data_IF_808240328971
#
_entry.id   IF_808240328971
#
_cell.length_a   1.000
_cell.length_b   1.000
_cell.length_c   1.000
_cell.angle_alpha   90.00
_cell.angle_beta   90.00
_cell.angle_gamma   90.00
#
_symmetry.space_group_name_H-M   'P 1'
#
loop_
_entity.id
_entity.type
_entity.pdbx_description
1 polymer ?
#
# COMPACT_ATOMS: atom_id res chain seq x y z
N UNK A 1 29.21 3.40 -19.09
CA UNK A 1 27.36 4.27 -19.41
C UNK A 1 27.08 4.25 -17.67
N UNK A 2 27.44 5.48 -16.55
CA UNK A 2 27.11 5.86 -15.48
C UNK A 2 25.97 6.59 -15.29
N UNK A 3 25.18 6.01 -14.70
CA UNK A 3 24.34 6.85 -13.52
C UNK A 3 23.91 6.86 -11.76
N UNK A 4 24.18 7.33 -11.75
CA UNK A 4 24.57 7.72 -10.17
C UNK A 4 23.40 8.40 -9.74
N UNK A 5 23.48 7.73 -7.93
CA UNK A 5 22.00 8.31 -7.26
C UNK A 5 22.49 9.25 -6.47
N UNK A 6 21.78 10.13 -6.52
CA UNK A 6 21.36 11.52 -5.69
C UNK A 6 20.05 11.32 -5.21
N UNK A 7 19.21 11.48 -3.80
CA UNK A 7 18.12 12.08 -3.31
C UNK A 7 19.22 13.50 -2.59
N UNK A 8 18.31 14.33 -2.04
CA UNK A 8 18.53 15.08 -0.86
C UNK A 8 17.16 15.24 -0.47
N UNK A 9 17.44 15.18 1.05
CA UNK A 9 16.77 15.69 2.43
C UNK A 9 16.15 17.17 1.91
N UNK A 10 14.69 17.08 2.88
CA UNK A 10 14.66 18.47 3.54
C UNK A 10 13.22 18.17 4.63
N UNK A 11 13.54 18.78 5.43
CA UNK A 11 13.08 19.18 6.87
C UNK A 11 12.04 19.00 7.43
N UNK A 12 12.08 18.73 8.45
CA UNK A 12 10.38 18.10 9.77
C UNK A 12 10.16 19.82 9.60
N UNK A 13 9.09 19.97 9.77
CA UNK A 13 8.21 21.15 11.37
C UNK A 13 6.84 20.32 11.32
N UNK A 14 6.44 20.30 12.57
CA UNK A 14 5.30 20.05 12.84
C UNK A 14 4.83 19.25 14.17
N UNK A 15 4.63 20.18 15.24
CA UNK A 15 4.98 19.42 16.53
C UNK A 15 3.19 19.04 17.28
N UNK A 16 3.42 17.70 18.33
CA UNK A 16 1.99 17.63 18.71
C UNK A 16 1.30 18.45 19.66
N UNK A 17 0.41 18.28 20.39
CA UNK A 17 -0.21 19.13 21.27
C UNK A 17 -0.86 18.10 22.22
N UNK A 18 -0.02 18.06 23.49
CA UNK A 18 -0.73 17.33 24.98
C UNK A 18 -2.14 18.13 25.46
N UNK A 19 -2.78 17.38 25.99
CA UNK A 19 -3.25 16.96 27.19
C UNK A 19 -4.41 16.16 27.41
N UNK A 20 -3.64 15.66 28.86
CA UNK A 20 -4.57 14.84 29.84
C UNK A 20 -4.73 15.88 31.03
N UNK A 21 -6.47 15.57 31.42
CA UNK A 21 -5.81 15.34 33.07
C UNK A 21 -6.82 14.15 33.58
N UNK A 22 -5.65 13.48 35.21
CA UNK A 22 -6.47 12.60 35.68
C UNK A 22 -7.25 13.10 36.92
N UNK A 23 -8.30 12.07 37.20
CA UNK A 23 -8.67 11.82 38.56
C UNK A 23 -9.82 10.42 38.56
N UNK A 24 -9.10 9.60 39.41
CA UNK A 24 -9.79 8.68 40.65
C UNK A 24 -11.17 8.67 40.41
N UNK A 25 -12.14 7.65 41.33
CA UNK A 25 -11.63 6.52 41.72
C UNK A 25 -13.39 5.68 42.35
N UNK A 26 -13.08 4.34 41.94
CA UNK A 26 -13.74 3.61 42.96
C UNK A 26 -14.80 3.04 43.64
N UNK A 27 -15.00 1.97 43.71
CA UNK A 27 -16.08 0.58 43.77
C UNK A 27 -17.18 0.97 44.51
N UNK A 28 -18.52 0.25 43.99
CA UNK A 28 -19.01 -0.86 45.07
C UNK A 28 -20.25 -0.61 44.69
N UNK A 29 -21.41 -2.05 45.27
CA UNK A 29 -22.32 -2.71 45.31
C UNK A 29 -23.12 -1.88 45.92
N UNK A 30 -24.54 -2.03 45.24
CA UNK A 30 -25.59 -2.69 46.30
C UNK A 30 -26.92 -2.70 45.67
N UNK A 31 -27.45 -3.65 46.14
CA UNK A 31 -29.33 -4.24 46.29
C UNK A 31 -30.04 -3.50 45.39
N UNK A 32 -30.88 -4.57 45.08
CA UNK A 32 -32.65 -4.40 44.93
C UNK A 32 -34.35 -3.82 44.71
N UNK A 33 -34.47 -4.89 44.32
CA UNK A 33 -36.05 -4.79 44.34
C UNK A 33 -37.45 -4.07 44.31
N UNK A 34 -38.35 -3.95 43.45
CA UNK A 34 -39.29 -3.99 43.53
C UNK A 34 -39.97 -4.90 42.96
N UNK A 35 -41.10 -5.87 43.30
CA UNK A 35 -42.39 -6.77 43.10
C UNK A 35 -43.34 -5.38 43.05
N UNK A 36 -44.59 -5.69 42.30
CA UNK A 36 -45.76 -5.72 42.89
C UNK A 36 -46.64 -5.74 41.19
N UNK A 37 -47.55 -7.12 40.84
CA UNK A 37 -48.90 -6.67 40.27
C UNK A 37 -50.06 -6.41 41.02
N UNK A 38 -51.05 -6.33 40.73
CA UNK A 38 -52.27 -6.85 41.02
C UNK A 38 -52.71 -6.54 39.32
N UNK A 39 -53.53 -7.89 39.46
CA UNK A 39 -54.83 -8.12 38.27
C UNK A 39 -55.57 -7.10 38.90
N UNK A 40 -56.66 -6.88 38.01
CA UNK A 40 -58.29 -6.79 38.09
C UNK A 40 -58.59 -6.43 36.44
N UNK A 41 -59.65 -7.73 36.14
CA UNK A 41 -60.69 -7.44 35.27
C UNK A 41 -62.07 -7.43 36.13
N UNK A 42 -63.36 -7.28 35.98
CA UNK A 42 -63.65 -6.94 34.88
C UNK A 42 -65.32 -5.93 34.36
N UNK A 43 -65.33 -5.73 32.55
CA UNK A 43 -66.78 -6.42 32.49
C UNK A 43 -67.14 -4.65 32.34
N UNK A 44 -67.67 -4.15 30.84
CA UNK A 44 -68.43 -4.51 29.54
C UNK A 44 -69.01 -2.97 29.42
N UNK A 45 -70.10 -2.17 29.02
CA UNK A 45 -71.02 -2.37 27.46
C UNK A 45 -70.90 -1.42 26.30
N UNK A 46 -70.76 -1.42 25.17
CA UNK A 46 -71.29 -0.69 23.90
C UNK A 46 -71.09 0.61 23.71
N UNK A 47 -71.33 1.05 22.60
CA UNK A 47 -70.79 0.80 21.30
C UNK A 47 -70.85 2.08 20.40
N UNK A 48 -70.03 2.38 19.56
CA UNK A 48 -70.85 3.33 17.86
C UNK A 48 -69.39 3.47 17.27
N UNK A 49 -69.68 2.11 15.83
CA UNK A 49 -69.38 2.60 14.84
C UNK A 49 -68.64 3.10 13.93
N UNK A 50 -67.49 2.39 13.26
CA UNK A 50 -67.20 2.65 11.51
C UNK A 50 -65.82 3.49 11.50
N UNK A 51 -64.63 2.78 10.83
CA UNK A 51 -65.09 2.20 9.66
C UNK A 51 -63.37 1.37 9.31
N UNK A 52 -63.85 0.76 9.02
CA UNK A 52 -62.23 -0.60 8.16
C UNK A 52 -61.16 0.03 7.91
N UNK A 53 -59.92 -0.51 8.28
CA UNK A 53 -58.32 -0.61 7.63
C UNK A 53 -57.61 -2.33 7.61
N UNK A 54 -58.04 -2.97 6.78
CA UNK A 54 -57.47 -4.28 6.87
C UNK A 54 -56.08 -4.51 7.30
N UNK A 55 -55.44 -4.06 8.40
CA UNK A 55 -54.24 -4.52 8.63
C UNK A 55 -53.85 -5.77 8.66
N UNK A 56 -53.24 -7.12 7.85
CA UNK A 56 -52.69 -8.29 7.87
C UNK A 56 -52.05 -8.42 9.04
N UNK A 57 -53.19 -8.79 10.30
CA UNK A 57 -52.58 -8.94 11.55
C UNK A 57 -51.18 -10.10 11.07
N UNK A 58 -50.13 -9.66 11.42
CA UNK A 58 -48.86 -10.37 11.82
C UNK A 58 -49.15 -11.33 13.07
N UNK A 59 -49.02 -12.51 12.94
CA UNK A 59 -49.27 -13.19 13.83
C UNK A 59 -47.98 -13.22 14.66
N UNK A 60 -48.07 -12.64 16.21
CA UNK A 60 -47.16 -12.79 17.27
C UNK A 60 -46.72 -14.60 17.24
N UNK A 61 -45.27 -14.61 16.55
CA UNK A 61 -44.27 -16.16 17.04
C UNK A 61 -44.10 -15.77 18.11
N UNK A 62 -44.78 -16.43 18.99
CA UNK A 62 -44.03 -16.88 20.27
C UNK A 62 -43.02 -17.73 20.39
N UNK A 63 -41.60 -17.60 20.69
CA UNK A 63 -40.84 -18.53 20.37
C UNK A 63 -40.77 -19.63 21.67
N UNK A 64 -41.54 -20.92 20.80
CA UNK A 64 -41.57 -22.31 21.78
C UNK A 64 -40.12 -22.87 22.21
N UNK A 65 -40.13 -23.07 23.43
CA UNK A 65 -38.44 -23.64 23.69
C UNK A 65 -38.67 -24.95 23.07
N UNK A 66 -37.50 -25.14 22.50
CA UNK A 66 -37.32 -26.39 21.92
C UNK A 66 -36.57 -27.62 22.51
N UNK A 67 -37.25 -28.57 22.68
CA UNK A 67 -36.73 -29.49 23.56
C UNK A 67 -35.58 -30.72 23.21
N UNK A 68 -35.18 -31.47 23.99
CA UNK A 68 -33.58 -32.32 23.68
C UNK A 68 -33.74 -33.20 21.86
N UNK A 69 -34.89 -33.39 22.04
CA UNK A 69 -35.48 -34.44 20.90
C UNK A 69 -35.64 -34.00 19.79
N UNK A 70 -36.37 -33.07 20.16
CA UNK A 70 -36.44 -31.54 18.81
C UNK A 70 -34.72 -31.26 17.67
N UNK A 71 -33.69 -31.09 19.53
CA UNK A 71 -32.51 -30.37 18.93
C UNK A 71 -31.48 -31.43 18.19
N UNK A 72 -31.59 -32.71 18.55
CA UNK A 72 -31.09 -33.87 18.25
C UNK A 72 -31.56 -34.41 16.78
N UNK A 73 -32.97 -34.38 16.65
CA UNK A 73 -33.44 -34.48 15.37
C UNK A 73 -32.64 -33.65 14.13
N UNK A 74 -33.12 -32.62 14.56
CA UNK A 74 -32.38 -31.48 13.87
C UNK A 74 -30.65 -31.36 13.41
N UNK A 75 -29.73 -31.33 14.65
CA UNK A 75 -28.45 -32.19 14.69
C UNK A 75 -28.41 -33.60 13.68
N UNK A 76 -29.18 -34.36 13.45
CA UNK A 76 -28.80 -35.59 13.06
C UNK A 76 -28.75 -35.23 11.59
N UNK A 77 -29.77 -35.02 10.61
CA UNK A 77 -30.43 -34.41 9.83
C UNK A 77 -29.27 -33.66 9.59
N UNK A 78 -29.02 -32.37 9.96
CA UNK A 78 -27.67 -31.81 9.70
C UNK A 78 -26.42 -32.71 9.52
N UNK A 79 -25.61 -33.22 10.46
CA UNK A 79 -25.24 -34.19 10.13
C UNK A 79 -25.01 -35.07 8.74
N UNK A 80 -26.42 -35.44 8.89
CA UNK A 80 -26.69 -36.17 7.10
C UNK A 80 -27.09 -35.62 5.86
N UNK A 81 -26.64 -33.67 6.08
CA UNK A 81 -26.98 -32.79 5.14
C UNK A 81 -28.22 -32.97 3.84
N UNK A 82 -29.27 -33.30 4.86
CA UNK A 82 -30.63 -33.61 4.53
C UNK A 82 -31.23 -32.18 4.80
N UNK A 83 -30.83 -31.38 5.94
CA UNK A 83 -31.54 -30.17 6.43
C UNK A 83 -29.93 -29.35 6.09
N UNK A 84 -30.58 -28.10 5.31
CA UNK A 84 -29.56 -26.99 5.48
C UNK A 84 -28.38 -26.20 6.97
N UNK A 85 -27.62 -26.14 7.17
CA UNK A 85 -26.96 -26.18 8.36
C UNK A 85 -27.32 -24.76 8.83
N UNK A 86 -28.17 -23.67 8.45
CA UNK A 86 -28.10 -22.47 8.90
C UNK A 86 -29.64 -22.50 9.19
N UNK A 87 -29.87 -23.77 9.30
CA UNK A 87 -31.95 -23.48 9.71
C UNK A 87 -31.97 -23.53 11.51
N UNK A 88 -32.52 -22.93 11.65
CA UNK A 88 -33.05 -22.78 13.11
C UNK A 88 -34.14 -23.09 13.92
N UNK A 89 -34.15 -24.07 14.69
CA UNK A 89 -35.44 -24.64 15.20
C UNK A 89 -37.00 -24.13 15.32
N UNK A 90 -36.71 -22.76 15.62
CA UNK A 90 -38.50 -22.30 16.12
C UNK A 90 -38.99 -21.24 14.98
N UNK A 91 -38.11 -21.82 13.84
CA UNK A 91 -38.65 -21.07 12.37
C UNK A 91 -39.54 -21.74 12.38
N UNK A 92 -40.92 -21.47 11.52
CA UNK A 92 -41.97 -22.13 10.79
C UNK A 92 -41.21 -23.10 9.90
N UNK A 93 -41.61 -23.84 9.23
CA UNK A 93 -41.45 -24.82 8.78
C UNK A 93 -42.68 -24.58 7.18
N UNK A 94 -42.15 -24.29 6.43
CA UNK A 94 -42.97 -24.15 5.08
C UNK A 94 -43.49 -25.38 4.16
N UNK A 95 -44.70 -25.66 3.90
CA UNK A 95 -45.07 -26.93 2.62
C UNK A 95 -43.81 -26.72 1.87
N UNK A 96 -42.98 -26.56 1.34
CA UNK A 96 -42.05 -26.58 0.30
C UNK A 96 -40.52 -26.58 0.75
N UNK A 97 -39.83 -26.10 1.77
CA UNK A 97 -39.08 -26.61 2.52
C UNK A 97 -39.37 -28.29 3.15
N UNK A 98 -39.87 -28.66 3.49
CA UNK A 98 -40.94 -29.94 4.24
C UNK A 98 -40.70 -30.70 2.94
N UNK A 99 -41.33 -30.84 1.70
CA UNK A 99 -41.66 -31.32 0.57
C UNK A 99 -39.84 -31.62 0.11
N UNK A 100 -38.95 -30.84 0.12
CA UNK A 100 -37.51 -31.01 -0.46
C UNK A 100 -36.99 -31.72 0.90
N UNK A 101 -36.81 -31.92 1.98
CA UNK A 101 -36.39 -32.34 3.22
C UNK A 101 -36.85 -33.91 2.73
N UNK A 102 -38.56 -33.91 2.47
CA UNK A 102 -38.85 -35.56 2.15
C UNK A 102 -38.29 -36.05 1.33
N UNK A 103 -38.25 -35.67 0.58
CA UNK A 103 -37.89 -36.06 -1.06
C UNK A 103 -36.42 -36.27 -0.83
N UNK A 104 -35.46 -35.38 -0.15
CA UNK A 104 -33.53 -35.43 0.21
C UNK A 104 -33.31 -36.96 1.13
N UNK A 105 -34.71 -37.00 2.46
CA UNK A 105 -34.07 -37.94 3.19
C UNK A 105 -34.42 -38.97 2.67
N UNK A 106 -35.62 -39.66 1.53
CA UNK A 106 -36.03 -40.81 1.06
C UNK A 106 -35.18 -41.21 0.04
N UNK A 107 -34.38 -40.23 -1.00
CA UNK A 107 -33.63 -40.34 -1.74
C UNK A 107 -32.51 -41.10 -0.99
N UNK A 108 -31.71 -40.23 -0.05
CA UNK A 108 -30.36 -40.92 0.36
C UNK A 108 -30.79 -42.29 1.42
N UNK A 109 -31.77 -41.76 1.98
CA UNK A 109 -31.75 -42.92 2.94
C UNK A 109 -32.96 -44.68 2.48
N UNK A 110 -33.59 -44.23 1.83
CA UNK A 110 -34.28 -45.59 1.05
C UNK A 110 -33.56 -46.95 0.41
N UNK A 111 -33.92 -47.76 1.20
CA UNK A 111 -32.59 -49.06 0.56
C UNK A 111 -33.57 -49.77 -0.83
N UNK A 112 -35.07 -49.71 -0.73
CA UNK A 112 -35.62 -49.71 -1.51
C UNK A 112 -36.14 -49.19 -2.54
N UNK A 113 -35.55 -49.59 -3.92
CA UNK A 113 -36.24 -48.99 -4.87
C UNK A 113 -37.08 -48.35 -5.01
N UNK A 114 -37.95 -49.55 -4.84
CA UNK A 114 -39.63 -49.28 -5.11
C UNK A 114 -40.15 -48.03 -4.47
N UNK A 115 -39.56 -47.90 -3.05
CA UNK A 115 -40.05 -46.76 -2.00
C UNK A 115 -39.42 -45.41 -2.26
N UNK A 116 -38.50 -45.21 -3.29
CA UNK A 116 -37.18 -44.54 -3.57
C UNK A 116 -38.54 -43.35 -4.33
N UNK A 117 -38.22 -42.20 -3.94
CA UNK A 117 -38.66 -41.01 -4.27
C UNK A 117 -37.34 -40.08 -5.27
N UNK A 118 -37.35 -40.43 -6.21
CA UNK A 118 -36.53 -39.12 -7.39
C UNK A 118 -37.32 -38.17 -7.78
N UNK A 119 -36.16 -37.34 -7.60
CA UNK A 119 -36.39 -35.67 -7.84
C UNK A 119 -36.66 -35.42 -9.57
N UNK A 120 -36.83 -36.59 -10.22
CA UNK A 120 -36.16 -36.65 -11.72
C UNK A 120 -37.41 -36.23 -12.59
N UNK A 121 -36.94 -34.88 -13.52
CA UNK A 121 -38.20 -34.62 -14.45
C UNK A 121 -38.11 -35.73 -15.25
N UNK A 122 -37.42 -37.01 -15.71
CA UNK A 122 -37.58 -37.65 -16.78
C UNK A 122 -38.25 -38.68 -17.16
N UNK A 123 -39.61 -37.83 -17.47
CA UNK A 123 -40.38 -38.18 -18.40
C UNK A 123 -40.85 -37.82 -19.72
N UNK A 124 -39.58 -37.82 -20.69
CA UNK A 124 -40.12 -37.60 -21.86
C UNK A 124 -40.71 -36.68 -22.14
N UNK A 125 -40.44 -35.02 -22.35
CA UNK A 125 -40.60 -33.86 -23.13
C UNK A 125 -42.02 -33.26 -22.88
N UNK A 126 -43.18 -34.02 -22.01
CA UNK A 126 -44.21 -33.00 -21.52
C UNK A 126 -44.62 -33.23 -19.96
N UNK A 127 -44.05 -32.60 -19.75
CA UNK A 127 -43.80 -32.66 -17.50
C UNK A 127 -45.44 -32.15 -17.52
N UNK A 128 -46.93 -32.67 -17.34
CA UNK A 128 -47.62 -31.65 -16.59
C UNK A 128 -47.56 -31.53 -15.38
N UNK A 129 -47.64 -30.40 -15.04
CA UNK A 129 -47.13 -29.75 -14.07
C UNK A 129 -48.40 -30.09 -13.02
N UNK A 130 -48.21 -30.44 -11.95
CA UNK A 130 -48.74 -31.28 -10.81
C UNK A 130 -49.72 -30.27 -10.31
N UNK A 131 -49.53 -29.06 -10.20
CA UNK A 131 -50.10 -27.98 -9.52
C UNK A 131 -50.04 -26.15 -10.11
N UNK A 132 -50.72 -25.39 -10.08
CA UNK A 132 -50.60 -24.24 -11.09
C UNK A 132 -49.80 -23.54 -10.67
N UNK A 133 -49.62 -23.29 -9.22
CA UNK A 133 -48.57 -21.90 -8.52
C UNK A 133 -47.41 -22.58 -8.69
N UNK A 134 -46.79 -23.62 -9.14
CA UNK A 134 -45.14 -23.66 -9.46
C UNK A 134 -44.76 -24.10 -10.66
N UNK A 135 -44.01 -23.58 -11.26
CA UNK A 135 -43.20 -23.59 -12.28
C UNK A 135 -42.13 -24.29 -12.21
N UNK A 136 -41.64 -24.42 -13.38
CA UNK A 136 -40.96 -25.70 -14.12
C UNK A 136 -39.20 -25.00 -13.24
N UNK A 137 -39.00 -23.83 -13.44
CA UNK A 137 -38.23 -22.89 -13.14
C UNK A 137 -38.13 -22.95 -11.50
N UNK A 138 -39.01 -23.08 -10.36
CA UNK A 138 -38.45 -23.42 -9.33
C UNK A 138 -37.74 -24.21 -8.56
N UNK A 139 -36.73 -23.52 -7.95
CA UNK A 139 -35.59 -24.91 -7.25
C UNK A 139 -36.15 -25.78 -6.58
N UNK A 140 -37.60 -25.72 -5.89
CA UNK A 140 -38.14 -27.18 -5.17
C UNK A 140 -38.80 -27.66 -6.10
N UNK A 141 -39.13 -27.52 -7.43
CA UNK A 141 -39.93 -27.92 -8.30
C UNK A 141 -39.72 -29.49 -8.27
N UNK A 142 -38.73 -29.51 -8.36
CA UNK A 142 -38.33 -30.85 -8.67
C UNK A 142 -38.60 -32.44 -7.50
N UNK A 143 -38.83 -31.64 -6.05
CA UNK A 143 -39.34 -32.18 -4.85
C UNK A 143 -40.67 -32.75 -4.85
N UNK A 144 -41.34 -31.28 -5.36
CA UNK A 144 -42.68 -30.66 -5.33
C UNK A 144 -43.49 -31.74 -6.13
N UNK A 145 -42.81 -32.06 -7.19
CA UNK A 145 -43.34 -32.75 -8.10
C UNK A 145 -42.85 -34.26 -8.53
N UNK A 146 -42.22 -34.86 -7.55
CA UNK A 146 -41.80 -36.17 -6.94
C UNK A 146 -42.91 -36.43 -6.16
N UNK A 147 -43.11 -35.75 -5.16
CA UNK A 147 -44.60 -36.05 -4.07
C UNK A 147 -45.63 -35.95 -4.65
N UNK A 148 -45.94 -35.36 -5.49
CA UNK A 148 -47.24 -35.20 -6.45
C UNK A 148 -47.26 -36.18 -7.44
N UNK A 149 -46.69 -37.01 -8.00
CA UNK A 149 -46.38 -38.14 -8.68
C UNK A 149 -46.39 -39.45 -7.99
N UNK A 150 -45.69 -39.26 -6.62
CA UNK A 150 -45.81 -40.52 -6.04
C UNK A 150 -47.67 -40.68 -4.97
N UNK A 151 -48.36 -39.74 -5.64
CA UNK A 151 -49.41 -39.52 -4.95
C UNK A 151 -49.19 -39.01 -3.21
N UNK A 152 -48.42 -38.79 -2.67
CA UNK A 152 -48.16 -38.08 -1.73
C UNK A 152 -48.73 -36.91 -1.29
N UNK A 153 -48.94 -36.13 -2.45
CA UNK A 153 -49.78 -34.30 -2.14
C UNK A 153 -50.74 -34.85 -2.88
N UNK A 154 -51.97 -34.46 -2.59
CA UNK A 154 -53.33 -34.21 -3.94
C UNK A 154 -52.59 -33.32 -4.86
N UNK A 155 -52.87 -33.50 -6.19
CA UNK A 155 -52.44 -32.88 -6.99
C UNK A 155 -53.78 -32.96 -8.56
N UNK A 156 -53.23 -32.38 -9.31
CA UNK A 156 -54.37 -32.78 -10.89
C UNK A 156 -53.87 -33.73 -11.22
N UNK A 157 -52.68 -34.33 -11.28
CA UNK A 157 -52.15 -35.49 -11.51
C UNK A 157 -52.95 -37.02 -10.72
N UNK A 158 -53.40 -36.78 -9.51
CA UNK A 158 -54.16 -37.26 -8.73
C UNK A 158 -55.80 -38.07 -9.55
N UNK A 159 -56.07 -36.70 -10.21
CA UNK A 159 -57.60 -37.19 -10.55
C UNK A 159 -58.06 -37.50 -11.78
N UNK A 160 -56.79 -38.62 -12.48
CA UNK A 160 -56.80 -38.64 -14.02
C UNK A 160 -57.53 -40.19 -14.16
N UNK A 161 -57.86 -41.09 -12.50
CA UNK A 161 -58.29 -42.65 -12.61
C UNK A 161 -59.71 -43.19 -12.98
N UNK A 162 -60.35 -41.92 -12.89
CA UNK A 162 -62.11 -41.99 -13.03
C UNK A 162 -62.67 -41.71 -14.31
N UNK A 163 -62.09 -41.95 -15.39
CA UNK A 163 -62.73 -41.57 -16.66
C UNK A 163 -62.47 -43.09 -17.72
N UNK A 164 -62.74 -44.44 -17.65
CA UNK A 164 -63.20 -45.03 -18.84
C UNK A 164 -64.83 -45.58 -18.47
N UNK A 165 -65.44 -44.67 -19.58
CA UNK A 165 -66.36 -45.22 -20.20
C UNK A 165 -66.13 -46.35 -20.73
N UNK A 166 -66.65 -47.69 -20.75
CA UNK A 166 -67.13 -48.20 -22.14
C UNK A 166 -66.08 -49.87 -21.71
N UNK A 167 -66.37 -50.44 -20.90
CA UNK A 167 -66.22 -52.08 -21.32
C UNK A 167 -67.15 -53.08 -19.86
N UNK A 168 -68.28 -53.25 -20.75
CA UNK A 168 -68.92 -54.25 -19.90
C UNK A 168 -68.02 -55.57 -19.59
N UNK A 169 -68.29 -55.98 -18.98
CA UNK A 169 -67.82 -57.81 -18.27
C UNK A 169 -66.64 -57.87 -18.06
N UNK A 170 -66.19 -57.44 -16.64
CA UNK A 170 -65.33 -58.57 -16.18
C UNK A 170 -65.10 -58.25 -14.72
N UNK A 171 -65.71 -59.09 -13.62
CA UNK A 171 -65.39 -58.58 -11.90
C UNK A 171 -65.57 -57.67 -11.29
N UNK A 172 -66.64 -57.42 -11.02
CA UNK A 172 -66.81 -57.02 -9.75
C UNK A 172 -66.20 -56.82 -8.88
N UNK A 173 -65.10 -56.08 -8.88
CA UNK A 173 -64.43 -55.94 -7.37
C UNK A 173 -64.60 -54.49 -6.71
N UNK A 174 -65.97 -54.49 -6.66
CA UNK A 174 -66.52 -53.74 -5.36
C UNK A 174 -65.44 -53.27 -4.53
N UNK A 175 -64.64 -52.65 -4.39
CA UNK A 175 -64.13 -52.31 -3.36
C UNK A 175 -64.87 -51.91 -2.16
N UNK A 176 -65.80 -52.75 -1.48
CA UNK A 176 -66.58 -52.69 -0.11
C UNK A 176 -65.67 -51.74 0.78
N UNK A 177 -66.16 -50.35 0.60
CA UNK A 177 -65.54 -49.62 1.79
C UNK A 177 -66.45 -50.07 3.57
N UNK A 178 -67.25 -50.82 3.80
CA UNK A 178 -67.96 -51.05 4.94
C UNK A 178 -67.79 -52.26 5.41
N UNK A 179 -66.63 -51.89 6.15
CA UNK A 179 -65.93 -52.42 7.29
C UNK A 179 -64.76 -51.49 7.54
N UNK A 180 -64.14 -50.50 7.74
CA UNK A 180 -63.74 -49.27 8.27
C UNK A 180 -64.24 -48.28 9.30
N UNK A 181 -65.88 -47.94 8.42
CA UNK A 181 -66.80 -47.18 9.79
C UNK A 181 -67.21 -47.89 11.15
N UNK A 182 -65.85 -48.04 11.43
CA UNK A 182 -66.09 -48.56 12.88
C UNK A 182 -65.92 -47.20 13.31
N UNK A 183 -66.44 -46.49 14.13
CA UNK A 183 -66.51 -45.24 14.56
C UNK A 183 -65.07 -45.01 15.04
N UNK A 184 -63.82 -44.66 13.65
CA UNK A 184 -62.53 -44.04 14.07
C UNK A 184 -62.80 -42.77 14.68
N UNK A 185 -63.57 -42.10 14.65
CA UNK A 185 -63.88 -40.76 15.12
C UNK A 185 -64.05 -40.70 17.01
N UNK A 186 -64.45 -41.93 17.12
CA UNK A 186 -64.30 -42.35 18.89
C UNK A 186 -63.32 -42.96 19.63
N UNK A 187 -62.01 -43.58 18.49
CA UNK A 187 -60.92 -44.52 19.33
C UNK A 187 -59.59 -43.23 19.36
N UNK A 188 -59.90 -42.23 18.06
CA UNK A 188 -59.12 -41.61 18.24
C UNK A 188 -58.98 -39.98 19.01
N UNK A 189 -58.57 -40.33 20.34
CA UNK A 189 -59.32 -39.34 21.36
C UNK A 189 -59.20 -37.71 21.61
N UNK A 190 -58.79 -37.56 20.21
CA UNK A 190 -59.03 -35.79 20.25
C UNK A 190 -59.99 -35.24 20.36
N UNK A 191 -59.76 -33.84 20.80
CA UNK A 191 -60.78 -33.13 21.29
C UNK A 191 -62.00 -32.46 19.73
N UNK A 192 -60.66 -32.18 18.84
CA UNK A 192 -60.70 -31.54 17.51
C UNK A 192 -61.43 -32.11 16.04
N UNK A 193 -61.34 -33.34 16.28
CA UNK A 193 -61.32 -34.52 15.33
C UNK A 193 -62.41 -33.95 14.16
N UNK A 194 -63.22 -33.35 14.51
CA UNK A 194 -64.35 -32.69 13.13
C UNK A 194 -63.46 -31.82 12.47
N UNK A 195 -62.02 -30.85 12.88
CA UNK A 195 -61.40 -30.28 12.19
C UNK A 195 -60.21 -30.71 11.68
N UNK A 196 -60.16 -31.98 11.48
CA UNK A 196 -58.91 -33.37 10.61
C UNK A 196 -59.69 -33.73 9.99
N UNK A 197 -59.04 -33.68 8.58
CA UNK A 197 -59.75 -33.93 6.94
C UNK A 197 -60.33 -35.43 7.19
N UNK A 198 -61.42 -36.01 6.43
CA UNK A 198 -61.97 -37.01 6.47
C UNK A 198 -61.10 -38.21 6.05
N UNK A 199 -59.71 -38.06 5.14
CA UNK A 199 -59.24 -38.80 5.11
C UNK A 199 -57.71 -39.19 5.91
N UNK A 200 -57.57 -38.31 6.74
CA UNK A 200 -56.25 -38.47 7.78
C UNK A 200 -56.63 -39.29 8.44
N UNK A 201 -57.89 -39.70 9.45
CA UNK A 201 -58.25 -40.05 10.81
C UNK A 201 -57.72 -41.49 10.67
N UNK A 202 -57.97 -42.13 9.83
CA UNK A 202 -57.17 -44.06 9.75
C UNK A 202 -55.45 -43.90 9.21
N UNK A 203 -54.99 -43.32 9.73
CA UNK A 203 -53.70 -42.73 9.39
C UNK A 203 -53.10 -42.45 10.70
N UNK A 204 -53.59 -40.95 11.35
CA UNK A 204 -53.43 -40.76 12.83
C UNK A 204 -53.59 -42.21 13.51
N UNK A 205 -54.58 -43.43 13.16
CA UNK A 205 -54.73 -44.22 14.17
C UNK A 205 -54.17 -45.29 14.40
N UNK A 206 -53.48 -45.47 13.01
CA UNK A 206 -52.09 -46.62 12.90
C UNK A 206 -51.03 -45.85 12.93
N UNK A 207 -50.91 -44.59 13.21
CA UNK A 207 -49.76 -43.91 13.91
C UNK A 207 -49.36 -44.57 15.18
N UNK A 208 -50.87 -44.22 16.11
CA UNK A 208 -51.08 -44.09 17.39
C UNK A 208 -50.82 -45.66 17.74
N UNK A 209 -51.33 -46.88 16.97
CA UNK A 209 -50.90 -47.75 16.95
C UNK A 209 -49.16 -48.65 17.09
N UNK A 210 -48.44 -47.55 16.71
CA UNK A 210 -47.09 -47.84 16.65
C UNK A 210 -46.20 -47.30 17.79
N UNK A 211 -47.13 -46.77 18.88
CA UNK A 211 -46.55 -46.48 20.25
C UNK A 211 -45.53 -45.76 20.33
N UNK A 212 -44.28 -46.27 20.95
CA UNK A 212 -42.96 -45.89 20.76
C UNK A 212 -41.95 -45.02 19.50
N UNK A 213 -42.70 -45.80 18.42
CA UNK A 213 -42.89 -45.82 17.07
C UNK A 213 -43.28 -44.54 16.22
N UNK A 214 -44.60 -44.09 16.93
CA UNK A 214 -45.39 -43.11 17.02
C UNK A 214 -44.67 -41.54 16.95
N UNK A 215 -44.88 -41.32 15.32
CA UNK A 215 -44.28 -40.21 14.65
C UNK A 215 -45.03 -39.17 15.49
N UNK A 216 -46.64 -38.96 16.08
CA UNK A 216 -47.06 -37.84 16.17
C UNK A 216 -46.83 -37.98 18.02
N UNK A 217 -46.59 -38.85 18.58
CA UNK A 217 -46.00 -39.13 20.10
C UNK A 217 -44.76 -38.33 20.11
N UNK A 218 -43.93 -38.92 18.71
CA UNK A 218 -42.99 -38.41 18.92
C UNK A 218 -42.19 -36.69 18.83
N UNK A 219 -43.75 -36.13 17.92
CA UNK A 219 -43.30 -34.76 17.50
C UNK A 219 -44.39 -33.85 18.81
N UNK A 220 -45.11 -34.24 18.98
CA UNK A 220 -46.43 -33.57 19.66
C UNK A 220 -46.62 -33.92 21.58
N UNK A 221 -45.84 -35.08 21.29
CA UNK A 221 -45.92 -35.50 22.98
C UNK A 221 -47.59 -36.48 23.09
N UNK A 222 -47.48 -36.55 24.13
CA UNK A 222 -49.46 -36.69 24.44
C UNK A 222 -50.26 -35.69 24.42
N UNK A 223 -50.68 -35.69 23.15
CA UNK A 223 -51.87 -34.57 23.03
C UNK A 223 -53.09 -35.13 23.20
N UNK A 224 -53.83 -34.04 23.60
CA UNK A 224 -55.98 -34.47 23.37
C UNK A 224 -56.05 -33.58 22.35
N UNK A 225 -55.73 -32.39 21.80
CA UNK A 225 -56.14 -31.48 20.90
C UNK A 225 -54.64 -31.29 20.02
N UNK A 226 -55.33 -31.97 18.53
CA UNK A 226 -54.30 -31.99 17.25
C UNK A 226 -53.66 -30.89 16.98
N UNK A 227 -54.99 -29.72 16.44
CA UNK A 227 -55.23 -28.33 16.21
C UNK A 227 -54.36 -28.33 14.93
N UNK A 228 -55.14 -29.05 13.54
CA UNK A 228 -54.80 -29.07 12.36
C UNK A 228 -54.23 -27.92 11.98
N UNK A 229 -54.59 -26.72 12.58
CA UNK A 229 -54.34 -25.33 11.25
C UNK A 229 -53.26 -24.40 11.97
N UNK A 230 -52.29 -25.41 13.08
CA UNK A 230 -51.28 -24.64 13.80
C UNK A 230 -50.16 -25.01 12.80
N UNK A 231 -49.22 -24.03 12.42
CA UNK A 231 -47.87 -24.02 11.93
C UNK A 231 -47.04 -25.00 12.75
N UNK A 232 -46.66 -25.62 11.42
CA UNK A 232 -45.49 -26.35 12.54
C UNK A 232 -44.08 -25.94 12.19
N UNK A 233 -43.14 -25.86 13.58
CA UNK A 233 -41.81 -25.57 13.38
C UNK A 233 -40.96 -26.57 12.65
N UNK A 234 -39.62 -25.54 12.51
CA UNK A 234 -38.52 -26.89 11.60
C UNK A 234 -37.82 -27.99 12.38
N UNK A 235 -37.86 -27.61 14.01
CA UNK A 235 -37.70 -28.37 14.70
C UNK A 235 -39.06 -29.66 14.76
N UNK A 236 -40.15 -29.38 14.93
CA UNK A 236 -40.84 -30.56 15.03
C UNK A 236 -41.32 -31.04 13.81
N UNK A 237 -41.08 -30.69 12.49
CA UNK A 237 -41.18 -31.18 11.19
C UNK A 237 -39.40 -31.77 11.12
N UNK A 238 -38.48 -31.92 11.65
CA UNK A 238 -37.19 -32.40 11.68
C UNK A 238 -37.74 -33.83 12.47
N UNK A 239 -37.98 -33.54 13.89
CA UNK A 239 -38.83 -35.09 14.56
C UNK A 239 -39.40 -35.85 14.02
N UNK A 240 -41.07 -35.25 13.31
CA UNK A 240 -41.06 -35.92 11.99
C UNK A 240 -40.55 -36.62 11.32
N UNK A 241 -39.33 -36.26 10.24
CA UNK A 241 -38.85 -36.67 9.54
C UNK A 241 -37.28 -37.89 9.77
N UNK A 242 -37.41 -37.41 11.17
CA UNK A 242 -36.09 -38.38 11.69
C UNK A 242 -36.90 -39.90 12.30
N UNK A 243 -38.08 -39.71 12.61
CA UNK A 243 -38.69 -40.94 13.29
C UNK A 243 -39.70 -41.68 12.28
N UNK A 244 -40.24 -43.37 12.76
CA UNK A 244 -41.14 -43.70 12.18
C UNK A 244 -39.77 -44.97 11.34
N UNK A 245 -40.51 -45.24 10.10
CA UNK A 245 -39.73 -46.23 9.74
C UNK A 245 -38.38 -45.84 9.29
N UNK A 246 -37.55 -44.59 8.60
CA UNK A 246 -36.55 -44.21 8.45
C UNK A 246 -35.35 -44.33 9.79
N UNK A 247 -35.90 -44.10 10.88
CA UNK A 247 -35.13 -44.23 12.31
C UNK A 247 -33.60 -45.23 12.17
N UNK A 248 -34.00 -46.15 11.89
CA UNK A 248 -33.44 -46.86 11.53
C UNK A 248 -32.45 -46.97 10.17
N UNK A 249 -32.27 -46.33 9.49
CA UNK A 249 -31.77 -46.25 8.05
C UNK A 249 -30.80 -44.55 8.37
N UNK A 250 -31.37 -44.05 9.46
CA UNK A 250 -30.64 -42.75 9.76
C UNK A 250 -29.52 -43.38 11.00
N UNK A 251 -30.00 -44.42 11.75
CA UNK A 251 -28.82 -44.99 12.54
C UNK A 251 -27.50 -45.58 12.00
N UNK A 252 -28.24 -46.31 11.23
CA UNK A 252 -27.15 -47.23 10.37
C UNK A 252 -26.13 -46.38 9.71
N UNK A 253 -26.91 -45.11 9.06
CA UNK A 253 -25.51 -44.46 8.11
C UNK A 253 -24.89 -43.25 9.33
N UNK A 254 -25.81 -42.79 10.77
CA UNK A 254 -24.58 -42.46 11.30
C UNK A 254 -24.03 -43.21 11.96
N UNK A 255 -23.79 -44.55 12.32
CA UNK A 255 -22.97 -45.56 12.47
C UNK A 255 -21.57 -45.43 11.41
N UNK A 256 -22.01 -45.74 9.90
CA UNK A 256 -21.14 -45.90 8.71
C UNK A 256 -20.07 -44.60 9.31
N UNK A 257 -20.57 -43.70 9.29
CA UNK A 257 -19.96 -41.87 9.09
C UNK A 257 -19.01 -41.50 10.61
N UNK A 258 -19.74 -42.50 11.60
CA UNK A 258 -18.82 -42.43 12.37
C UNK A 258 -17.70 -43.57 12.25
N UNK A 259 -17.94 -44.55 12.33
CA UNK A 259 -16.77 -45.45 11.76
C UNK A 259 -15.66 -44.79 10.76
N UNK A 260 -16.00 -44.06 9.60
CA UNK A 260 -15.17 -43.31 8.47
C UNK A 260 -14.52 -42.73 9.04
N UNK A 261 -15.29 -41.88 9.83
CA UNK A 261 -14.43 -40.35 10.61
C UNK A 261 -13.64 -41.30 11.78
N UNK A 262 -13.85 -42.19 12.23
CA UNK A 262 -12.44 -42.85 13.10
C UNK A 262 -11.16 -43.74 12.63
N UNK A 263 -11.69 -44.39 11.26
CA UNK A 263 -10.63 -44.73 10.52
C UNK A 263 -9.75 -43.08 9.47
N UNK A 264 -10.11 -42.11 9.30
CA UNK A 264 -9.21 -40.77 9.14
C UNK A 264 -8.59 -40.66 10.32
N UNK A 265 -9.24 -40.57 11.35
CA UNK A 265 -8.33 -39.88 12.52
C UNK A 265 -7.36 -41.19 13.14
N UNK A 266 -7.28 -42.18 13.03
CA UNK A 266 -6.37 -43.01 13.14
C UNK A 266 -5.25 -43.03 12.09
N UNK A 267 -5.95 -42.79 10.55
CA UNK A 267 -4.49 -42.59 9.38
C UNK A 267 -3.67 -41.62 9.55
N UNK A 268 -4.38 -40.09 10.05
CA UNK A 268 -3.49 -38.91 10.63
C UNK A 268 -3.04 -39.10 11.79
N UNK A 269 -3.00 -39.92 12.97
CA UNK A 269 -2.06 -40.44 14.29
C UNK A 269 -1.33 -41.51 13.49
N UNK A 270 -1.16 -41.48 12.16
CA UNK A 270 -0.34 -43.16 12.03
C UNK A 270 0.80 -42.06 11.06
N UNK A 271 0.24 -41.40 10.14
CA UNK A 271 1.04 -40.46 9.67
C UNK A 271 1.73 -39.29 10.02
N UNK A 272 1.11 -38.91 11.63
CA UNK A 272 1.41 -37.83 12.68
C UNK A 272 2.87 -38.74 13.22
N UNK A 273 2.65 -39.96 14.16
CA UNK A 273 3.67 -40.92 14.52
C UNK A 273 4.92 -41.26 13.76
N UNK A 274 4.21 -41.59 12.26
CA UNK A 274 5.83 -41.46 11.84
C UNK A 274 6.78 -40.77 11.20
N UNK A 275 6.12 -39.19 11.04
CA UNK A 275 6.53 -38.35 10.78
C UNK A 275 7.53 -37.33 12.02
N UNK A 276 7.42 -37.94 13.36
CA UNK A 276 7.67 -37.46 14.28
C UNK A 276 8.67 -38.89 14.72
N UNK A 277 8.53 -40.12 14.42
CA UNK A 277 9.29 -41.07 14.66
C UNK A 277 11.51 -41.10 13.70
N UNK A 278 10.48 -40.35 12.29
CA UNK A 278 11.78 -40.04 11.24
C UNK A 278 12.38 -39.34 11.96
N UNK A 279 12.19 -37.78 13.08
CA UNK A 279 13.22 -36.84 13.28
C UNK A 279 13.03 -35.77 11.58
N UNK A 280 12.61 -36.42 11.23
CA UNK A 280 13.25 -35.68 9.89
C UNK A 280 12.56 -34.05 9.75
N UNK A 281 11.87 -33.71 10.65
CA UNK A 281 11.33 -32.23 10.57
C UNK A 281 12.25 -31.08 11.01
N UNK A 282 12.64 -32.15 12.78
CA UNK A 282 13.38 -31.59 13.96
C UNK A 282 14.73 -31.60 13.13
N UNK A 283 15.76 -32.55 12.20
CA UNK A 283 17.20 -32.60 11.16
C UNK A 283 17.07 -31.30 10.14
N UNK A 284 15.71 -31.28 9.69
CA UNK A 284 15.69 -30.52 8.56
C UNK A 284 15.45 -28.99 9.03
N UNK A 285 15.16 -28.66 10.19
CA UNK A 285 14.73 -27.24 10.90
C UNK A 285 16.28 -26.80 11.43
N UNK A 286 17.00 -27.85 11.92
CA UNK A 286 18.52 -27.83 12.67
C UNK A 286 19.32 -27.58 11.07
N UNK A 287 19.18 -28.49 10.60
CA UNK A 287 20.14 -28.19 9.19
C UNK A 287 19.98 -26.63 8.71
N UNK A 288 18.56 -26.56 8.44
CA UNK A 288 18.25 -25.16 7.70
C UNK A 288 19.02 -23.69 8.88
N UNK A 289 18.64 -24.16 10.04
CA UNK A 289 19.23 -23.03 11.29
C UNK A 289 20.71 -22.91 10.99
N UNK A 290 21.18 -23.99 10.94
CA UNK A 290 22.90 -24.16 11.04
C UNK A 290 23.34 -23.44 9.59
N UNK A 291 22.67 -23.39 8.38
CA UNK A 291 22.82 -22.41 7.49
C UNK A 291 22.67 -21.46 7.18
N UNK A 292 21.74 -20.82 7.72
CA UNK A 292 21.67 -19.50 8.40
C UNK A 292 22.70 -19.02 9.12
N UNK A 293 23.41 -19.64 10.25
CA UNK A 293 24.09 -19.69 10.93
C UNK A 293 26.01 -19.40 10.19
N UNK A 294 26.05 -20.73 9.64
CA UNK A 294 27.08 -20.01 8.64
C UNK A 294 26.79 -19.07 7.36
N UNK A 295 25.74 -18.77 6.54
CA UNK A 295 25.56 -17.25 6.16
C UNK A 295 25.86 -15.90 6.71
N UNK A 296 25.31 -16.02 7.75
CA UNK A 296 25.74 -15.09 8.97
C UNK A 296 27.24 -14.65 9.07
N UNK A 297 27.58 -15.83 9.69
CA UNK A 297 29.15 -15.76 9.81
C UNK A 297 30.25 -15.20 8.24
N UNK A 298 29.48 -15.48 7.54
CA UNK A 298 30.55 -15.50 6.42
C UNK A 298 29.73 -13.45 5.95
N UNK A 299 28.86 -13.22 6.34
CA UNK A 299 28.17 -11.80 6.28
C UNK A 299 28.60 -11.01 7.28
N UNK A 300 29.13 -11.70 8.36
CA UNK A 300 29.85 -11.20 9.64
C UNK A 300 31.42 -10.61 9.23
N UNK A 301 32.14 -12.05 8.39
CA UNK A 301 33.29 -11.65 8.21
C UNK A 301 33.68 -10.81 6.86
N UNK A 302 33.13 -10.60 5.86
CA UNK A 302 32.62 -9.89 4.77
C UNK A 302 32.53 -8.28 5.14
N UNK A 303 31.59 -7.86 5.70
CA UNK A 303 31.47 -6.57 6.82
C UNK A 303 33.00 -6.38 7.72
N UNK A 304 33.55 -7.26 8.34
CA UNK A 304 34.62 -6.78 8.79
C UNK A 304 35.83 -6.63 7.71
N UNK A 305 35.65 -7.18 6.67
CA UNK A 305 36.73 -7.04 5.36
C UNK A 305 36.86 -5.70 5.23
N UNK A 306 35.09 -5.56 4.57
CA UNK A 306 34.94 -3.88 4.33
C UNK A 306 35.17 -2.72 5.23
N UNK A 307 35.37 -3.02 6.72
CA UNK A 307 35.67 -2.05 6.86
C UNK A 307 37.10 -2.13 7.30
N UNK A 308 38.07 -3.00 7.33
CA UNK A 308 39.51 -3.09 7.27
C UNK A 308 39.69 -2.18 6.17
N UNK A 309 38.83 -2.39 5.14
CA UNK A 309 39.31 -1.57 3.68
C UNK A 309 38.96 -0.35 3.77
N UNK A 310 38.22 0.33 4.18
CA UNK A 310 37.53 1.51 4.89
C UNK A 310 38.71 2.24 5.68
N UNK A 311 39.08 1.98 6.61
CA UNK A 311 40.09 1.86 7.13
C UNK A 311 42.02 2.25 6.53
N UNK A 312 41.62 1.77 5.66
CA UNK A 312 43.33 1.15 4.81
C UNK A 312 42.98 2.59 4.08
N UNK A 313 41.77 3.04 3.18
CA UNK A 313 41.37 3.94 2.17
C UNK A 313 41.71 5.38 2.92
N UNK A 314 40.86 5.07 4.72
CA UNK A 314 41.28 6.76 5.22
C UNK A 314 42.32 6.74 5.33
N UNK A 315 43.24 6.46 5.60
CA UNK A 315 45.25 6.51 5.81
C UNK A 315 45.56 6.89 4.77
N UNK A 316 45.54 6.03 3.87
CA UNK A 316 45.71 6.74 2.35
C UNK A 316 45.04 8.27 1.88
N UNK A 317 44.19 8.50 2.16
CA UNK A 317 43.35 9.83 2.23
C UNK A 317 44.14 10.29 2.55
N UNK A 318 44.63 10.80 4.07
CA UNK A 318 45.28 11.19 5.32
C UNK A 318 46.63 11.51 4.52
N UNK A 319 47.60 10.45 4.09
CA UNK A 319 48.46 10.38 3.27
C UNK A 319 48.31 11.45 2.10
N UNK A 320 47.52 11.39 1.13
CA UNK A 320 47.70 12.07 -0.06
C UNK A 320 47.50 13.48 0.72
N UNK A 321 46.58 13.88 1.13
CA UNK A 321 46.27 15.04 1.70
C UNK A 321 47.48 15.59 2.54
N UNK A 322 48.65 15.04 3.49
CA UNK A 322 49.05 15.47 3.79
C UNK A 322 50.24 15.62 2.71
N UNK A 323 50.60 15.04 1.74
CA UNK A 323 51.45 15.50 0.17
C UNK A 323 51.02 16.59 -0.38
N UNK A 324 49.90 16.68 -0.59
CA UNK A 324 49.13 18.01 -1.22
C UNK A 324 49.56 19.13 -0.33
N UNK A 325 49.47 19.47 0.81
CA UNK A 325 49.71 20.28 1.96
C UNK A 325 50.91 20.79 1.73
N UNK A 326 52.19 19.41 1.79
CA UNK A 326 53.47 20.23 1.44
C UNK A 326 54.00 20.32 0.06
N UNK A 327 53.17 19.81 -0.81
CA UNK A 327 53.36 20.60 -2.33
C UNK A 327 52.94 21.92 -2.57
N UNK A 328 51.70 22.32 -1.94
CA UNK A 328 51.31 23.70 -1.65
C UNK A 328 52.21 24.49 -1.10
N UNK A 329 52.71 24.28 0.29
CA UNK A 329 53.91 24.84 0.85
C UNK A 329 54.86 25.36 0.12
N UNK A 330 55.21 24.21 -0.61
CA UNK A 330 56.62 24.24 -1.03
C UNK A 330 56.23 25.73 -2.38
N UNK A 331 55.23 25.04 -2.98
CA UNK A 331 54.91 26.20 -4.30
C UNK A 331 55.02 27.59 -3.66
N UNK A 332 54.00 27.88 -2.47
CA UNK A 332 54.34 29.06 -1.76
C UNK A 332 55.43 29.63 -1.27
N UNK A 333 56.26 28.85 -0.52
CA UNK A 333 57.80 29.31 -0.45
C UNK A 333 58.42 29.67 -2.15
N UNK A 334 58.28 29.07 -3.06
CA UNK A 334 58.48 29.16 -4.82
C UNK A 334 58.22 30.76 -5.05
N UNK A 335 56.41 31.00 -4.66
CA UNK A 335 55.60 31.91 -4.99
C UNK A 335 56.90 33.16 -4.08
N UNK A 336 56.77 33.20 -2.82
CA UNK A 336 57.48 34.52 -2.41
C UNK A 336 58.97 34.33 -2.66
N UNK A 337 59.91 33.69 -2.86
CA UNK A 337 61.39 34.10 -3.65
C UNK A 337 60.73 34.82 -4.74
N UNK A 338 60.16 34.41 -5.48
CA UNK A 338 60.09 34.96 -7.14
C UNK A 338 59.21 36.56 -6.79
N UNK A 339 58.29 36.75 -5.78
CA UNK A 339 57.79 38.20 -5.44
C UNK A 339 58.88 38.85 -4.95
N UNK A 340 59.95 38.28 -4.36
CA UNK A 340 60.83 39.16 -3.60
C UNK A 340 61.97 39.39 -4.86
N UNK A 341 62.08 38.34 -5.63
CA UNK A 341 63.16 38.65 -6.58
C UNK A 341 62.46 39.79 -7.60
N UNK A 342 61.08 39.86 -7.65
CA UNK A 342 60.14 41.00 -8.78
C UNK A 342 60.61 42.29 -8.56
N UNK A 343 60.52 42.09 -6.84
CA UNK A 343 60.74 43.45 -6.26
C UNK A 343 62.22 44.01 -6.04
N UNK A 344 62.71 43.43 -6.05
CA UNK A 344 64.57 43.77 -6.40
C UNK A 344 64.86 43.81 -7.98
N UNK A 345 64.41 43.04 -8.51
CA UNK A 345 64.48 43.58 -9.98
C UNK A 345 63.96 45.47 -10.13
N UNK A 346 62.61 45.43 -9.65
CA UNK A 346 62.32 46.94 -9.75
C UNK A 346 62.66 47.83 -9.55
N UNK A 347 63.51 47.82 -8.00
CA UNK A 347 64.10 48.30 -7.74
C UNK A 347 65.67 48.63 -8.27
N UNK A 348 66.27 47.80 -8.70
CA UNK A 348 67.09 48.26 -9.59
C UNK A 348 66.99 48.66 -10.83
N UNK A 349 65.46 48.34 -11.63
CA UNK A 349 65.42 49.01 -12.65
C UNK A 349 65.03 50.37 -12.59
N UNK A 350 64.52 50.79 -11.41
CA UNK A 350 64.17 52.10 -10.88
C UNK A 350 65.05 53.03 -10.49
N UNK A 351 66.60 52.18 -10.09
CA UNK A 351 67.68 53.32 -9.84
C UNK A 351 69.02 52.82 -11.29
N UNK A 352 68.27 52.27 -12.13
CA UNK A 352 69.18 52.66 -13.97
C UNK A 352 68.20 53.80 -14.12
N UNK A 353 66.84 53.42 -13.79
CA UNK A 353 66.14 54.67 -14.71
C UNK A 353 67.09 56.27 -14.31
N UNK A 354 66.98 55.94 -13.11
CA UNK A 354 67.40 57.49 -12.45
C UNK A 354 69.12 57.69 -12.91
N UNK A 355 69.81 56.67 -12.72
CA UNK A 355 71.25 57.03 -13.14
C UNK A 355 71.15 57.39 -14.64
N UNK A 356 70.49 56.85 -15.41
CA UNK A 356 70.34 57.46 -17.03
C UNK A 356 69.70 58.41 -17.28
N UNK A 357 69.02 59.19 -16.04
CA UNK A 357 68.44 60.35 -16.06
C UNK A 357 69.68 61.01 -15.80
N UNK A 358 70.22 61.34 -14.89
CA UNK A 358 71.40 61.82 -14.11
C UNK A 358 72.61 61.59 -15.21
N UNK A 359 72.72 60.43 -16.05
CA UNK A 359 73.67 60.33 -17.18
C UNK A 359 73.42 61.59 -18.66
N UNK A 360 72.03 61.37 -19.00
CA UNK A 360 71.45 62.39 -19.74
C UNK A 360 71.61 63.69 -19.41
N UNK A 361 71.60 64.16 -18.66
CA UNK A 361 71.25 65.42 -17.84
C UNK A 361 72.90 65.84 -18.08
N UNK A 362 73.93 65.18 -17.62
CA UNK A 362 75.36 65.43 -17.69
C UNK A 362 75.92 65.47 -19.16
N UNK A 363 75.15 64.42 -19.72
CA UNK A 363 75.21 64.82 -21.28
C UNK A 363 75.19 65.83 -21.77
N UNK A 364 73.65 66.32 -21.16
CA UNK A 364 73.16 67.97 -21.95
C UNK A 364 74.48 68.85 -21.34
N UNK A 365 74.77 68.77 -20.20
CA UNK A 365 75.53 70.28 -19.72
C UNK A 365 77.26 69.71 -20.64
N UNK A 366 77.13 68.86 -20.58
CA UNK A 366 78.33 68.86 -21.32
C UNK A 366 78.81 69.17 -22.72
N UNK A 367 77.46 68.93 -23.47
CA UNK A 367 76.86 69.50 -24.78
C UNK A 367 76.77 71.48 -24.93
N UNK A 368 76.28 71.61 -23.73
CA UNK A 368 75.92 73.18 -23.84
C UNK A 368 77.49 73.54 -23.33
N UNK A 369 78.56 73.34 -22.44
CA UNK A 369 79.54 73.68 -22.19
C UNK A 369 80.39 73.51 -23.40
N UNK A 370 80.35 72.59 -24.55
CA UNK A 370 81.21 72.34 -25.91
C UNK A 370 80.94 73.72 -26.39
N UNK A 371 79.27 73.76 -26.55
CA UNK A 371 78.92 75.18 -27.54
C UNK A 371 79.58 75.84 -27.01
N UNK A 372 79.69 76.57 -25.79
CA UNK A 372 79.97 77.60 -24.88
C UNK A 372 81.51 77.86 -25.30
N UNK A 373 82.19 76.79 -25.60
CA UNK A 373 83.87 76.71 -26.22
C UNK A 373 84.17 76.93 -27.32
N UNK A 374 83.12 76.09 -28.23
CA UNK A 374 83.05 76.67 -29.44
C UNK A 374 82.93 77.86 -30.04
N UNK A 375 81.39 78.72 -29.49
CA UNK A 375 81.43 80.40 -29.52
C UNK A 375 82.43 80.96 -29.01
N UNK A 376 83.50 80.87 -27.59
CA UNK A 376 84.40 81.48 -27.38
C UNK A 376 85.68 81.63 -28.31
N UNK A 377 86.09 80.40 -28.75
CA UNK A 377 86.73 79.79 -29.70
C UNK A 377 86.20 80.92 -31.44
N UNK A 378 85.56 81.09 -31.59
CA UNK A 378 84.85 81.44 -32.75
C UNK A 378 85.20 82.88 -32.38
N UNK A 379 84.87 83.37 -31.03
CA UNK A 379 85.33 84.97 -31.17
C UNK A 379 86.64 85.25 -30.67
N UNK A 380 88.00 84.89 -30.42
CA UNK A 380 89.06 84.67 -30.39
C UNK A 380 89.65 84.60 -31.73
N UNK A 381 89.09 83.69 -32.54
CA UNK A 381 89.30 83.66 -34.30
C UNK A 381 88.94 85.09 -34.88
N UNK A 382 87.85 85.55 -34.83
CA UNK A 382 87.59 87.07 -34.92
C UNK A 382 88.46 88.35 -34.07
N UNK A 383 88.63 87.92 -32.98
CA UNK A 383 89.77 88.87 -32.09
C UNK A 383 91.11 88.73 -32.47
N UNK A 384 91.22 87.62 -32.96
CA UNK A 384 93.00 87.24 -33.14
C UNK A 384 92.81 88.05 -35.38
N UNK A 385 91.21 87.82 -36.18
CA UNK A 385 91.49 88.53 -36.71
C UNK A 385 91.66 89.96 -37.14
N UNK A 386 91.05 90.93 -36.22
CA UNK A 386 90.98 91.87 -36.10
C UNK A 386 92.59 92.13 -35.88
N UNK A 387 92.74 92.04 -34.87
CA UNK A 387 94.49 91.92 -34.14
C UNK A 387 95.24 91.95 -35.44
N UNK A 388 95.54 90.42 -36.41
CA UNK A 388 96.28 90.79 -37.33
C UNK A 388 96.02 91.98 -38.62
N UNK A 389 94.50 92.58 -38.63
CA UNK A 389 94.03 93.88 -39.74
C UNK A 389 94.87 94.65 -38.85
N UNK A 390 94.73 95.20 -37.30
CA UNK A 390 95.47 96.56 -37.02
C UNK A 390 97.05 95.79 -37.21
N UNK A 391 97.79 95.16 -36.92
CA UNK A 391 99.37 94.65 -36.89
C UNK A 391 99.51 94.78 -38.64
N UNK A 392 98.50 94.42 -39.56
CA UNK A 392 98.68 95.35 -40.80
C UNK A 392 98.52 96.74 -40.72
N UNK A 393 97.62 97.25 -40.84
CA UNK A 393 97.19 99.11 -40.31
C UNK A 393 98.63 99.73 -39.74
N UNK A 394 98.81 99.12 -38.75
CA UNK A 394 100.46 99.80 -37.98
C UNK A 394 101.64 99.38 -38.66
N UNK A 395 101.83 98.49 -39.75
CA UNK A 395 102.20 97.96 -40.87
C UNK A 395 102.65 99.31 -41.89
N UNK A 396 101.20 99.57 -42.46
CA UNK A 396 101.30 100.64 -42.79
C UNK A 396 101.59 101.73 -42.79
N UNK A 397 101.41 102.69 -41.45
CA UNK A 397 101.30 103.73 -41.06
C UNK A 397 102.54 103.75 -40.60
N UNK A 398 103.38 102.91 -40.19
CA UNK A 398 104.88 102.97 -39.83
C UNK A 398 105.15 103.04 -41.43
N UNK A 399 105.64 102.72 -42.41
CA UNK A 399 105.89 102.96 -44.05
C UNK A 399 104.98 104.44 -44.28
N UNK A 400 104.27 104.74 -43.58
CA UNK A 400 103.79 106.32 -43.81
C UNK A 400 104.56 107.25 -43.05
N UNK A 401 104.57 107.15 -41.93
CA UNK A 401 105.53 107.73 -40.92
C UNK A 401 106.93 107.36 -41.30
N UNK A 402 107.83 106.39 -41.58
CA UNK A 402 109.45 106.30 -42.45
C UNK A 402 109.19 107.44 -43.71
N UNK A 403 108.45 106.98 -44.39
CA UNK A 403 107.97 107.82 -45.47
C UNK A 403 108.22 109.48 -45.32
N UNK A 404 107.45 110.01 -44.10
CA UNK A 404 107.24 111.47 -43.62
C UNK A 404 108.28 111.79 -43.27
N UNK A 405 109.57 110.84 -42.56
CA UNK A 405 110.46 110.93 -41.63
C UNK A 405 111.44 111.05 -43.27
N UNK A 406 111.68 110.63 -44.08
CA UNK A 406 112.18 110.75 -45.21
C UNK A 406 112.10 111.71 -46.12
N UNK A 407 111.07 112.42 -46.45
CA UNK A 407 110.50 113.77 -46.37
C UNK A 407 111.12 114.67 -45.83
N UNK A 408 110.90 114.97 -43.91
CA UNK A 408 111.29 115.49 -43.40
C UNK A 408 112.68 115.88 -43.38
N UNK A 409 113.33 114.99 -43.64
CA UNK A 409 114.82 114.60 -44.08
C UNK A 409 115.46 115.55 -44.93
N UNK A 410 114.82 115.25 -46.05
CA UNK A 410 114.87 116.09 -47.62
C UNK A 410 114.67 117.12 -47.17
N UNK A 411 113.64 117.71 -46.43
CA UNK A 411 113.49 119.37 -46.17
C UNK A 411 114.30 120.23 -45.20
N UNK A 412 114.88 118.93 -43.93
CA UNK A 412 116.13 119.78 -43.35
C UNK A 412 117.28 119.24 -44.37
N UNK A 413 117.52 118.76 -44.74
CA UNK A 413 118.98 118.74 -45.55
C UNK A 413 118.64 120.24 -47.01
N UNK A 414 117.38 120.47 -47.51
CA UNK A 414 116.83 122.10 -47.75
C UNK A 414 117.21 122.82 -46.94
N UNK A 415 117.23 122.83 -45.96
CA UNK A 415 117.09 123.94 -44.77
C UNK A 415 118.57 123.83 -44.40
N UNK A 416 119.36 122.88 -44.04
CA UNK A 416 120.87 123.22 -43.61
C UNK A 416 121.79 123.61 -44.72
N UNK A 417 121.04 123.16 -46.67
CA UNK A 417 121.29 124.01 -47.68
C UNK A 417 121.19 125.29 -47.65
N UNK A 418 119.66 125.83 -47.00
CA UNK A 418 119.99 126.84 -46.60
C UNK A 418 120.41 128.00 -45.69
N UNK A 419 120.48 126.90 -44.73
CA UNK A 419 122.22 127.26 -43.09
C UNK A 419 123.60 127.90 -43.96
N UNK A 420 123.97 126.91 -45.19
CA UNK A 420 125.22 127.18 -45.43
C UNK A 420 124.90 128.80 -46.67
N UNK A 421 124.13 128.76 -46.84
CA UNK A 421 123.96 129.99 -47.87
C UNK A 421 124.03 131.53 -46.88
N UNK A 422 123.81 131.45 -45.87
CA UNK A 422 123.21 132.18 -44.49
C UNK A 422 125.03 132.48 -44.16
N UNK A 423 126.04 132.54 -44.24
CA UNK A 423 127.48 132.95 -44.03
C UNK A 423 128.10 133.75 -45.00
N UNK A 424 128.14 134.90 -44.70
CA UNK A 424 129.36 136.39 -45.20
C UNK A 424 129.37 137.09 -44.25
N UNK A 425 130.68 137.64 -44.05
CA UNK A 425 131.20 137.91 -43.16
C UNK A 425 131.44 139.60 -43.14
N UNK A 426 131.34 140.31 -41.91
CA UNK A 426 132.13 142.12 -41.96
C UNK A 426 132.51 142.02 -40.32
N UNK A 427 133.44 142.06 -40.50
CA UNK A 427 134.26 142.80 -39.19
C UNK A 427 133.46 143.86 -38.03
N UNK A 428 134.02 143.14 -36.94
CA UNK A 428 134.42 144.10 -35.68
C UNK A 428 134.82 143.27 -34.59
#
# INVERSE_FOLDING_TARGET
MAFQITSPLHTFHGSPADTKPTNQGALDEDAMIYEASPETVPTSVSQNTTSASTEKLERIIIPAAVDSTQQEALQVLKKLKIIEDDVKADELCTRREYARWIVRINSSLERNAKHRLVPSVSLAGSAITAFDDVSVEDPDFGSIQALAEAGVTPSKLSQRSSNYDGLKDHGNINFSPERWSISTTSTIGFMDVKEISSEAPAGLYTDMLAEENSILRKVFGQCRRFQPNKPSTKAQAAVALASGRITEAISSELLRIKAENSARKAEMEDIRSELLDREDIQRFWNDKLNEEKTRGLEVEKAYLAALSDLEQEKILQEKNFAEILKEKAAMECQRQLLLSLKEEVNEISEKLASERSTYVAEKCDLQDMLSDLETKQESMLDAKSILEAEIEAIRILRSWVEDEARKSQARAKVLEEVGRRWKWDSQA
#
